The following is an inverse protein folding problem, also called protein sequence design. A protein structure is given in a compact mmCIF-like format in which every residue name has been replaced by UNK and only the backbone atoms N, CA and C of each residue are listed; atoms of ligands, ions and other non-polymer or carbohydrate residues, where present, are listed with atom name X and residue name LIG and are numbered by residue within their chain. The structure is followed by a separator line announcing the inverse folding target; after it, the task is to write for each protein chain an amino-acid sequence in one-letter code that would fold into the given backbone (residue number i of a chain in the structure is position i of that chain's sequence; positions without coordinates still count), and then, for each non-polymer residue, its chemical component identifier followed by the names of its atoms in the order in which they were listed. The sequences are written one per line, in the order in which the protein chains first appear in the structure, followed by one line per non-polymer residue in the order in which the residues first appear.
data_IF_859927200199
#
_entry.id   IF_859927200199
#
_cell.length_a   1.000
_cell.length_b   1.000
_cell.length_c   1.000
_cell.angle_alpha   90.00
_cell.angle_beta   90.00
_cell.angle_gamma   90.00
#
_symmetry.space_group_name_H-M   'P 1'
#
loop_
_entity.id
_entity.type
_entity.pdbx_description
1 polymer ?
#
# COMPACT_ATOMS: atom_id res chain seq x y z
N UNK A 1 11.13 48.69 10.14
CA UNK A 1 10.47 49.02 8.93
C UNK A 1 10.49 47.35 8.59
N UNK A 2 9.55 46.48 8.49
CA UNK A 2 8.93 45.37 8.13
C UNK A 2 8.41 45.55 6.62
N UNK A 3 8.95 44.68 5.10
CA UNK A 3 7.47 45.01 4.31
C UNK A 3 6.57 44.28 4.78
N UNK A 4 5.24 45.05 4.69
CA UNK A 4 3.88 44.53 4.17
C UNK A 4 4.01 43.55 3.54
N UNK A 5 3.39 42.10 3.23
CA UNK A 5 2.78 41.27 2.15
C UNK A 5 1.04 41.85 1.87
N UNK A 6 0.52 41.79 0.83
CA UNK A 6 -0.90 42.15 0.95
C UNK A 6 -1.42 41.09 1.30
N UNK A 7 -2.47 40.96 1.92
CA UNK A 7 -3.22 40.25 2.23
C UNK A 7 -4.31 39.87 1.02
N UNK A 8 -3.97 38.48 0.51
CA UNK A 8 -5.35 38.13 -0.85
C UNK A 8 -6.48 37.78 -0.38
N UNK A 9 -7.78 38.48 -0.84
CA UNK A 9 -9.09 38.42 -0.55
C UNK A 9 -9.19 37.17 -2.15
N UNK A 10 -9.52 35.93 -2.27
CA UNK A 10 -10.35 35.26 -2.96
C UNK A 10 -11.86 35.54 -3.28
N UNK A 11 -12.33 36.29 -3.92
CA UNK A 11 -13.52 36.30 -4.24
C UNK A 11 -13.81 36.21 -6.31
N UNK A 12 -14.25 35.03 -6.15
CA UNK A 12 -14.72 34.82 -7.81
C UNK A 12 -15.23 33.29 -7.65
N UNK A 13 -16.37 33.55 -7.75
CA UNK A 13 -17.68 32.64 -8.46
C UNK A 13 -17.46 32.45 -9.87
N UNK A 14 -17.22 31.46 -10.48
CA UNK A 14 -16.76 31.37 -12.00
C UNK A 14 -17.84 30.33 -12.62
N UNK A 15 -18.68 30.44 -13.17
CA UNK A 15 -19.47 29.72 -14.05
C UNK A 15 -18.75 28.88 -15.29
N UNK A 16 -18.79 27.63 -14.95
CA UNK A 16 -17.98 26.48 -16.00
C UNK A 16 -18.64 26.43 -17.23
N UNK A 17 -18.23 26.63 -17.86
CA UNK A 17 -18.43 26.10 -19.57
C UNK A 17 -17.60 25.01 -19.96
N UNK A 18 -17.73 23.92 -20.95
CA UNK A 18 -16.70 23.01 -21.17
C UNK A 18 -16.19 23.28 -22.51
N UNK A 19 -14.28 23.41 -21.81
CA UNK A 19 -13.92 23.24 -23.06
C UNK A 19 -13.48 22.19 -24.20
N UNK A 20 -13.65 22.46 -25.46
CA UNK A 20 -13.78 21.38 -26.38
C UNK A 20 -12.09 20.83 -26.33
N UNK A 21 -11.81 19.89 -26.46
CA UNK A 21 -10.44 19.74 -26.50
C UNK A 21 -9.83 19.85 -28.51
N UNK A 22 -9.04 20.51 -28.40
CA UNK A 22 -7.51 20.33 -29.39
C UNK A 22 -6.21 19.93 -29.21
N UNK A 23 -6.21 19.07 -29.94
CA UNK A 23 -4.75 18.76 -30.50
C UNK A 23 -3.19 18.91 -29.33
N UNK A 24 -2.76 17.61 -29.36
CA UNK A 24 -1.24 17.04 -28.99
C UNK A 24 -0.38 18.26 -29.16
N UNK A 25 0.61 18.78 -28.34
CA UNK A 25 1.79 18.88 -28.16
C UNK A 25 2.66 17.89 -27.53
N UNK A 26 3.89 17.74 -27.97
CA UNK A 26 4.84 16.83 -27.69
C UNK A 26 5.33 17.38 -26.41
N UNK A 27 5.85 15.99 -25.61
CA UNK A 27 5.95 15.47 -24.56
C UNK A 27 7.07 16.43 -23.70
N UNK A 28 6.84 16.84 -22.43
CA UNK A 28 7.70 17.35 -21.43
C UNK A 28 7.40 16.03 -20.07
N UNK A 29 8.25 15.14 -19.79
CA UNK A 29 8.29 14.24 -19.10
C UNK A 29 8.37 14.85 -17.53
N UNK A 30 7.98 14.44 -16.60
CA UNK A 30 8.35 14.24 -14.89
C UNK A 30 9.54 13.70 -14.68
N UNK A 31 10.22 14.24 -13.82
CA UNK A 31 11.57 13.35 -13.36
C UNK A 31 11.77 11.98 -13.39
N UNK A 32 12.68 11.43 -14.29
CA UNK A 32 13.05 9.84 -14.03
C UNK A 32 13.75 9.50 -12.85
N UNK A 33 13.54 8.97 -12.72
CA UNK A 33 13.49 8.40 -11.09
C UNK A 33 14.80 7.20 -11.61
N UNK A 34 16.37 7.91 -12.58
CA UNK A 34 17.33 7.13 -12.46
C UNK A 34 18.21 7.64 -11.17
N UNK A 35 18.69 6.33 -10.72
CA UNK A 35 19.70 7.24 -9.43
C UNK A 35 19.58 5.13 -8.31
N UNK A 36 20.60 4.78 -8.95
CA UNK A 36 21.47 3.64 -8.37
C UNK A 36 21.84 2.50 -9.03
N UNK A 37 22.42 2.05 -10.04
CA UNK A 37 23.12 1.28 -10.10
C UNK A 37 23.54 -0.22 -9.21
N UNK A 38 22.12 -0.79 -9.56
CA UNK A 38 22.55 -2.15 -8.34
C UNK A 38 23.21 -3.55 -10.20
N UNK A 39 23.99 -3.90 -9.35
CA UNK A 39 24.79 -5.16 -10.26
C UNK A 39 23.43 -6.10 -9.54
N UNK A 40 22.89 -6.86 -11.03
CA UNK A 40 22.36 -7.72 -10.57
C UNK A 40 22.85 -8.92 -9.89
N UNK A 41 22.61 -9.54 -8.82
CA UNK A 41 22.90 -10.42 -7.94
C UNK A 41 22.56 -11.41 -8.88
N UNK A 42 23.60 -12.20 -9.22
CA UNK A 42 23.73 -13.46 -9.51
C UNK A 42 22.88 -14.31 -9.35
N UNK A 43 21.72 -14.81 -9.96
CA UNK A 43 20.49 -16.18 -9.78
C UNK A 43 21.61 -16.97 -9.28
N UNK A 44 21.08 -18.18 -7.68
CA UNK A 44 21.97 -18.66 -7.49
C UNK A 44 21.31 -20.02 -8.44
N UNK A 45 22.27 -20.97 -8.88
CA UNK A 45 22.20 -21.91 -9.69
C UNK A 45 21.03 -22.98 -9.39
N UNK A 46 20.29 -23.51 -10.24
CA UNK A 46 19.35 -24.20 -10.08
C UNK A 46 19.47 -25.13 -9.58
N UNK A 47 19.31 -25.65 -8.29
CA UNK A 47 19.61 -27.34 -7.83
C UNK A 47 18.64 -28.07 -8.12
N UNK A 48 19.02 -29.07 -9.12
CA UNK A 48 18.20 -29.64 -9.45
C UNK A 48 18.14 -31.42 -8.34
N UNK A 49 16.91 -30.90 -7.61
CA UNK A 49 16.59 -32.16 -6.79
C UNK A 49 16.37 -33.64 -7.92
N UNK A 50 17.42 -34.83 -7.99
CA UNK A 50 16.49 -35.50 -8.90
C UNK A 50 16.55 -36.55 -7.95
N UNK A 51 15.00 -36.58 -7.32
CA UNK A 51 14.86 -37.93 -6.29
C UNK A 51 14.25 -39.12 -6.77
N UNK A 52 15.27 -39.50 -7.01
CA UNK A 52 14.98 -41.21 -7.08
C UNK A 52 16.03 -42.42 -6.40
N UNK A 53 15.53 -42.35 -5.46
CA UNK A 53 15.98 -43.22 -4.45
C UNK A 53 15.11 -44.04 -4.24
N UNK A 54 14.62 -45.29 -4.70
CA UNK A 54 13.66 -46.28 -5.09
C UNK A 54 14.61 -46.96 -3.32
N UNK A 55 13.74 -46.65 -2.45
CA UNK A 55 14.07 -47.38 -0.79
C UNK A 55 13.11 -48.45 -1.37
N UNK A 56 13.68 -49.37 -1.93
CA UNK A 56 13.46 -51.56 -1.28
C UNK A 56 13.53 -51.11 -0.11
N UNK A 57 12.30 -50.93 0.68
CA UNK A 57 12.21 -51.31 2.37
C UNK A 57 12.17 -53.15 2.57
N UNK A 58 13.06 -53.75 3.14
CA UNK A 58 13.21 -54.91 3.52
C UNK A 58 12.09 -55.06 4.78
N UNK A 59 11.09 -55.91 4.12
CA UNK A 59 10.44 -56.39 5.13
C UNK A 59 11.36 -56.81 6.26
N UNK A 60 11.86 -56.87 7.45
CA UNK A 60 11.79 -57.22 8.89
C UNK A 60 11.09 -57.39 9.15
N UNK A 61 10.18 -58.44 9.26
CA UNK A 61 9.20 -59.07 10.49
C UNK A 61 9.43 -58.56 11.57
N UNK A 62 9.52 -58.18 12.34
CA UNK A 62 9.60 -57.99 13.46
C UNK A 62 8.00 -58.04 14.04
N UNK A 63 7.57 -59.18 14.81
CA UNK A 63 6.59 -59.67 15.86
C UNK A 63 6.94 -58.52 16.61
N UNK A 64 6.27 -57.90 16.79
CA UNK A 64 6.08 -56.45 17.47
C UNK A 64 4.69 -57.43 18.40
N UNK A 65 5.01 -58.37 19.77
CA UNK A 65 3.80 -58.46 20.56
C UNK A 65 3.47 -57.41 21.10
N UNK A 66 1.91 -56.68 20.88
CA UNK A 66 0.49 -56.69 21.94
C UNK A 66 0.82 -55.66 22.82
N UNK A 67 2.13 -54.64 22.84
CA UNK A 67 1.60 -53.39 23.71
C UNK A 67 0.96 -52.50 23.26
N UNK A 68 -0.08 -51.89 23.41
CA UNK A 68 -0.73 -50.64 23.68
C UNK A 68 -0.27 -49.64 22.94
N UNK A 69 -0.40 -49.30 22.16
CA UNK A 69 1.16 -48.56 21.41
C UNK A 69 0.19 -47.17 21.72
N UNK A 70 -0.45 -46.42 21.88
CA UNK A 70 -1.03 -45.70 23.04
C UNK A 70 -1.28 -46.01 24.06
N UNK A 71 -0.55 -44.67 25.00
CA UNK A 71 -0.73 -44.97 26.20
C UNK A 71 -1.98 -44.42 26.52
N UNK A 72 -2.72 -44.35 28.03
CA UNK A 72 -4.38 -44.35 28.03
C UNK A 72 -4.49 -42.58 27.97
N UNK A 73 -3.27 -42.05 28.53
CA UNK A 73 -3.79 -40.84 28.48
C UNK A 73 -3.59 -40.13 26.91
N UNK A 74 -2.95 -40.43 26.03
CA UNK A 74 -3.14 -39.96 24.51
C UNK A 74 -4.03 -40.63 24.04
N UNK A 75 -4.81 -41.88 24.30
CA UNK A 75 -6.05 -42.48 24.02
C UNK A 75 -6.92 -41.36 23.88
N UNK A 76 -6.91 -41.21 25.73
CA UNK A 76 -8.11 -39.90 25.97
C UNK A 76 -8.08 -38.60 25.11
N UNK A 77 -6.82 -37.71 24.90
CA UNK A 77 -6.51 -36.90 24.10
C UNK A 77 -6.73 -36.83 22.83
N UNK A 78 -6.17 -38.04 22.11
CA UNK A 78 -6.92 -38.40 20.62
C UNK A 78 -8.70 -38.34 20.78
N UNK A 79 -8.99 -39.16 21.65
CA UNK A 79 -10.67 -39.38 21.82
C UNK A 79 -11.23 -38.43 21.39
N UNK A 80 -10.92 -36.87 22.40
CA UNK A 80 -11.15 -35.66 22.65
C UNK A 80 -11.04 -34.64 21.39
N UNK A 81 -9.87 -34.94 21.09
CA UNK A 81 -9.80 -34.32 19.25
C UNK A 81 -10.51 -34.90 18.17
N UNK A 82 -10.71 -36.01 18.27
CA UNK A 82 -11.82 -37.15 17.31
C UNK A 82 -13.15 -36.46 17.39
N UNK A 83 -13.50 -36.76 18.79
CA UNK A 83 -15.08 -36.16 19.59
C UNK A 83 -15.38 -34.27 18.84
N UNK A 84 -14.11 -33.95 19.24
CA UNK A 84 -14.36 -32.30 18.58
C UNK A 84 -14.17 -32.17 17.25
N UNK A 85 -14.42 -33.53 15.99
CA UNK A 85 -14.14 -33.57 15.05
C UNK A 85 -13.35 -33.19 13.87
N UNK A 86 -12.24 -33.20 14.96
CA UNK A 86 -10.62 -33.31 14.01
C UNK A 86 -10.75 -34.98 13.36
N UNK A 87 -10.00 -34.82 12.12
CA UNK A 87 -10.17 -35.89 11.75
C UNK A 87 -8.90 -36.75 12.02
N UNK A 88 -8.52 -38.11 12.28
CA UNK A 88 -7.36 -38.83 12.15
C UNK A 88 -6.18 -38.23 11.58
N UNK A 89 -5.42 -37.55 10.90
CA UNK A 89 -4.82 -36.69 10.61
C UNK A 89 -4.33 -35.37 10.85
N UNK A 90 -5.33 -34.78 11.34
CA UNK A 90 -5.18 -33.47 11.92
C UNK A 90 -4.92 -33.49 13.84
N UNK A 91 -5.59 -35.13 14.07
CA UNK A 91 -5.26 -35.60 15.13
C UNK A 91 -3.83 -35.57 15.47
N UNK A 92 -3.11 -36.77 14.55
CA UNK A 92 -1.32 -36.65 14.37
C UNK A 92 -1.04 -35.60 14.68
N UNK A 93 -1.29 -34.10 14.07
CA UNK A 93 -0.35 -32.86 13.76
C UNK A 93 -0.53 -32.13 15.35
N UNK A 94 -2.06 -32.24 15.74
CA UNK A 94 -2.32 -31.47 17.14
C UNK A 94 -2.14 -32.38 18.41
N UNK A 95 -2.51 -34.14 18.31
CA UNK A 95 -1.71 -34.59 19.65
C UNK A 95 -0.30 -34.70 19.85
N UNK A 96 0.20 -34.31 18.96
CA UNK A 96 2.31 -34.24 19.11
C UNK A 96 2.52 -34.90 20.37
N UNK A 97 2.16 -36.58 19.98
CA UNK A 97 2.73 -37.24 20.73
C UNK A 97 4.42 -37.57 20.97
N UNK A 98 4.49 -37.90 21.92
CA UNK A 98 6.20 -37.24 22.58
C UNK A 98 6.86 -38.77 22.08
N UNK A 99 6.34 -39.27 21.05
CA UNK A 99 7.04 -39.86 20.22
C UNK A 99 7.49 -39.35 18.67
N UNK A 100 8.56 -38.63 18.52
CA UNK A 100 8.76 -38.08 17.17
C UNK A 100 9.28 -38.79 16.20
N UNK A 101 8.44 -40.26 16.42
CA UNK A 101 9.60 -41.25 15.42
C UNK A 101 8.12 -41.80 14.62
N UNK A 102 6.58 -42.04 14.87
CA UNK A 102 5.59 -42.58 14.47
C UNK A 102 4.98 -41.64 13.05
N UNK A 103 5.40 -42.52 11.80
CA UNK A 103 4.38 -42.81 10.32
C UNK A 103 3.45 -42.17 10.63
N UNK A 104 2.70 -40.98 10.21
CA UNK A 104 1.47 -40.61 9.82
C UNK A 104 0.74 -41.86 9.85
N UNK A 105 1.26 -42.70 8.70
CA UNK A 105 0.30 -44.67 8.01
C UNK A 105 0.33 -45.04 9.32
N UNK A 106 1.40 -45.31 9.98
CA UNK A 106 1.15 -46.11 11.20
C UNK A 106 0.30 -45.49 12.57
N UNK A 107 0.48 -44.23 12.35
CA UNK A 107 -0.94 -43.64 13.60
C UNK A 107 -2.33 -43.66 12.89
N UNK A 108 -2.41 -43.57 12.04
CA UNK A 108 -3.64 -43.53 11.24
C UNK A 108 -4.43 -45.28 11.69
N UNK A 109 -3.51 -46.64 10.95
CA UNK A 109 -3.11 -47.55 11.34
C UNK A 109 -3.91 -47.89 12.52
N UNK A 110 -3.06 -47.30 13.88
CA UNK A 110 -3.46 -47.43 15.32
C UNK A 110 -4.97 -47.27 15.74
N UNK A 111 -5.34 -46.36 14.63
CA UNK A 111 -6.70 -44.76 15.15
C UNK A 111 -7.55 -46.49 14.66
N UNK A 112 -7.78 -47.04 13.52
CA UNK A 112 -8.41 -47.84 12.85
C UNK A 112 -8.59 -48.76 13.35
N UNK A 113 -7.23 -49.39 13.78
CA UNK A 113 -7.12 -50.71 15.04
C UNK A 113 -7.93 -50.84 16.04
N UNK A 114 -8.16 -48.91 17.03
CA UNK A 114 -8.94 -49.10 18.43
C UNK A 114 -10.43 -49.10 18.06
N UNK A 115 -11.22 -49.79 18.25
CA UNK A 115 -12.35 -49.90 17.77
C UNK A 115 -13.15 -49.11 18.20
N UNK A 116 -13.04 -48.57 19.55
CA UNK A 116 -13.33 -47.15 19.90
C UNK A 116 -12.90 -46.07 19.38
N UNK A 117 -11.60 -45.49 18.87
CA UNK A 117 -11.43 -44.42 18.50
C UNK A 117 -11.75 -44.56 16.85
N UNK A 118 -11.97 -45.25 15.92
CA UNK A 118 -12.51 -45.88 14.63
C UNK A 118 -13.50 -45.08 14.89
N UNK A 119 -14.58 -45.67 15.77
CA UNK A 119 -15.89 -45.45 15.91
C UNK A 119 -16.20 -43.68 15.48
N UNK A 120 -15.12 -43.03 15.66
CA UNK A 120 -15.08 -40.98 16.19
C UNK A 120 -14.20 -40.88 15.12
N UNK A 121 -13.85 -41.99 14.23
CA UNK A 121 -13.06 -40.96 12.38
C UNK A 121 -14.53 -40.81 12.11
N UNK A 122 -14.75 -39.66 11.15
CA UNK A 122 -15.53 -39.45 9.88
C UNK A 122 -15.13 -39.42 8.94
N UNK A 123 -15.12 -39.71 8.14
CA UNK A 123 -15.04 -39.64 6.52
C UNK A 123 -15.37 -38.39 6.17
N UNK A 124 -16.51 -37.74 6.30
CA UNK A 124 -16.58 -36.12 5.69
C UNK A 124 -16.72 -35.25 7.28
N UNK A 125 -16.12 -34.28 7.63
CA UNK A 125 -16.97 -33.38 8.39
C UNK A 125 -18.31 -32.60 8.00
N UNK A 126 -18.91 -31.99 9.09
CA UNK A 126 -20.34 -31.56 9.01
C UNK A 126 -20.36 -29.95 8.00
N UNK A 127 -21.23 -29.80 6.79
CA UNK A 127 -20.85 -28.69 6.37
C UNK A 127 -20.90 -27.49 7.16
N UNK A 128 -21.42 -27.10 8.46
CA UNK A 128 -21.17 -26.34 9.25
C UNK A 128 -19.71 -26.25 9.90
N UNK A 129 -19.18 -25.33 10.06
CA UNK A 129 -18.12 -25.09 10.60
C UNK A 129 -18.28 -24.70 12.60
N UNK A 130 -17.58 -25.28 12.93
CA UNK A 130 -17.81 -25.16 14.63
C UNK A 130 -16.40 -24.03 14.91
N UNK A 131 -17.04 -23.16 16.20
CA UNK A 131 -15.76 -22.05 16.34
C UNK A 131 -15.11 -22.34 17.10
N UNK A 132 -14.72 -23.41 17.29
CA UNK A 132 -13.33 -24.33 17.20
C UNK A 132 -12.28 -24.62 16.38
N UNK A 133 -13.18 -24.51 15.42
CA UNK A 133 -12.27 -24.82 13.97
C UNK A 133 -12.39 -23.54 13.51
N UNK A 134 -12.87 -22.19 13.54
CA UNK A 134 -12.79 -20.99 13.58
C UNK A 134 -11.74 -20.41 14.20
N UNK A 135 -11.48 -20.83 14.99
CA UNK A 135 -10.30 -20.38 15.91
C UNK A 135 -8.87 -20.97 15.66
N UNK A 136 -9.12 -21.89 15.25
CA UNK A 136 -7.94 -22.99 14.71
C UNK A 136 -7.12 -22.22 13.46
N UNK A 137 -8.48 -22.21 12.58
CA UNK A 137 -8.28 -21.61 10.86
C UNK A 137 -7.74 -20.10 11.31
N UNK A 138 -8.39 -19.10 12.18
CA UNK A 138 -7.96 -18.15 12.53
C UNK A 138 -6.05 -17.81 12.77
N UNK A 139 -5.84 -18.90 13.87
CA UNK A 139 -4.44 -18.74 14.37
C UNK A 139 -3.82 -19.48 13.56
N UNK A 140 -3.95 -20.41 12.44
CA UNK A 140 -3.18 -21.00 11.06
C UNK A 140 -2.65 -19.72 10.45
N UNK A 141 -3.34 -18.67 10.48
CA UNK A 141 -3.50 -17.77 9.16
C UNK A 141 -3.35 -16.45 9.58
N UNK A 142 -3.34 -16.11 11.19
CA UNK A 142 -3.04 -14.87 12.08
C UNK A 142 -1.49 -14.49 11.39
N UNK A 143 -0.49 -14.93 11.20
CA UNK A 143 0.79 -15.00 10.90
C UNK A 143 1.21 -14.64 9.36
N UNK A 144 0.66 -15.12 9.05
CA UNK A 144 0.89 -15.79 7.65
C UNK A 144 0.18 -14.74 6.15
N UNK A 145 1.06 -13.70 5.24
CA UNK A 145 1.00 -13.00 4.48
C UNK A 145 0.02 -13.66 3.35
N UNK A 146 0.82 -14.58 2.60
CA UNK A 146 0.29 -15.67 2.11
C UNK A 146 -0.64 -16.73 2.75
N UNK A 147 -1.38 -17.17 1.68
CA UNK A 147 -2.03 -18.32 2.38
C UNK A 147 -2.22 -19.63 1.71
N UNK A 148 -1.15 -20.87 1.81
CA UNK A 148 -1.61 -22.05 1.13
C UNK A 148 -2.88 -22.90 1.53
N UNK A 149 -4.08 -22.61 0.66
CA UNK A 149 -4.93 -23.20 1.19
C UNK A 149 -4.94 -24.68 0.92
N UNK A 150 -4.52 -25.17 0.38
CA UNK A 150 -4.42 -26.79 0.10
C UNK A 150 -3.77 -27.26 1.65
N UNK A 151 -2.45 -26.70 1.70
CA UNK A 151 -2.12 -27.23 2.77
C UNK A 151 -3.11 -26.77 4.22
N UNK A 152 -3.36 -25.46 4.24
CA UNK A 152 -4.36 -25.35 5.62
C UNK A 152 -5.83 -26.18 5.58
N UNK A 153 -6.11 -26.78 4.15
CA UNK A 153 -7.06 -27.45 4.36
C UNK A 153 -7.22 -29.28 4.40
N UNK A 154 -5.65 -29.27 4.41
CA UNK A 154 -5.56 -30.62 5.06
C UNK A 154 -5.48 -30.85 6.74
N UNK A 155 -4.47 -29.41 7.02
CA UNK A 155 -4.47 -29.22 8.76
C UNK A 155 -5.62 -29.01 9.00
N UNK A 156 -6.85 -29.03 8.79
CA UNK A 156 -7.99 -28.45 9.06
C UNK A 156 -8.56 -29.74 8.44
N UNK A 157 -8.95 -30.80 8.12
CA UNK A 157 -9.28 -31.76 7.21
C UNK A 157 -10.67 -31.33 6.34
N UNK A 158 -10.23 -30.46 5.86
CA UNK A 158 -11.94 -29.71 5.25
C UNK A 158 -11.18 -29.54 3.76
N UNK A 159 -11.84 -29.47 2.93
CA UNK A 159 -11.98 -29.41 1.29
C UNK A 159 -11.34 -28.23 0.83
N UNK A 160 -10.46 -27.65 0.44
CA UNK A 160 -9.85 -26.42 -0.31
C UNK A 160 -11.00 -25.31 -0.71
N UNK A 161 -11.86 -25.29 -1.44
CA UNK A 161 -13.02 -24.33 -1.47
C UNK A 161 -13.82 -24.64 -0.55
N UNK A 162 -14.16 -25.30 0.79
CA UNK A 162 -14.99 -25.08 1.97
C UNK A 162 -14.08 -24.19 2.61
N UNK A 163 -12.51 -24.27 2.58
CA UNK A 163 -11.82 -23.06 3.78
C UNK A 163 -11.52 -22.09 3.39
N UNK A 164 -11.88 -21.84 1.71
CA UNK A 164 -11.80 -20.52 0.85
C UNK A 164 -13.02 -19.83 1.45
N UNK A 165 -14.37 -21.00 1.37
CA UNK A 165 -15.37 -20.06 1.95
C UNK A 165 -15.38 -19.46 2.88
N UNK A 166 -14.76 -19.99 3.74
CA UNK A 166 -15.19 -19.61 5.54
C UNK A 166 -14.05 -19.04 5.70
N UNK A 167 -12.81 -18.55 5.40
CA UNK A 167 -11.85 -17.49 4.93
C UNK A 167 -12.73 -15.95 4.72
N UNK A 168 -13.21 -16.07 3.50
CA UNK A 168 -13.93 -15.06 3.18
C UNK A 168 -15.49 -14.71 3.68
N UNK A 169 -16.06 -15.61 4.31
CA UNK A 169 -16.74 -15.09 5.57
C UNK A 169 -16.48 -14.45 6.81
N UNK A 170 -15.36 -15.01 7.27
CA UNK A 170 -14.72 -14.67 8.42
C UNK A 170 -14.12 -13.15 8.08
N UNK A 171 -13.44 -13.05 6.88
CA UNK A 171 -13.04 -11.90 6.65
C UNK A 171 -14.38 -10.33 5.88
N UNK A 172 -15.56 -10.73 5.84
CA UNK A 172 -16.96 -10.47 5.46
C UNK A 172 -17.09 -9.75 6.95
N UNK A 173 -17.27 -10.92 8.41
CA UNK A 173 -17.65 -10.53 9.31
C UNK A 173 -16.42 -9.23 9.75
N UNK A 174 -15.27 -9.75 9.87
CA UNK A 174 -14.38 -8.74 10.48
C UNK A 174 -14.39 -7.68 9.50
N UNK A 175 -14.38 -7.58 8.19
CA UNK A 175 -14.78 -6.34 7.33
C UNK A 175 -15.92 -5.47 8.17
N UNK A 176 -17.02 -6.04 8.41
CA UNK A 176 -18.09 -5.26 8.81
C UNK A 176 -18.07 -5.00 10.29
N UNK A 177 -17.31 -5.84 11.01
CA UNK A 177 -16.59 -5.12 12.62
C UNK A 177 -16.12 -4.09 12.46
N UNK A 178 -14.46 -3.66 11.43
CA UNK A 178 -13.94 -2.80 11.55
C UNK A 178 -14.68 -1.59 10.69
N UNK A 179 -15.56 -2.16 9.93
CA UNK A 179 -16.43 -0.89 8.83
C UNK A 179 -17.08 -0.11 9.95
N UNK A 180 -18.19 -0.66 10.91
CA UNK A 180 -19.04 -0.27 11.71
C UNK A 180 -18.18 0.32 13.05
N UNK A 181 -17.52 -0.05 13.24
CA UNK A 181 -16.38 0.48 14.53
C UNK A 181 -15.36 1.29 14.40
N UNK A 182 -15.54 1.83 13.01
CA UNK A 182 -14.36 3.11 12.23
C UNK A 182 -15.52 4.44 12.62
N UNK A 183 -15.09 5.30 13.68
CA UNK A 183 -15.89 6.30 14.41
C UNK A 183 -15.13 7.33 12.84
N UNK A 184 -15.90 7.29 11.55
CA UNK A 184 -15.39 8.57 10.44
C UNK A 184 -16.02 9.26 10.90
N UNK A 185 -15.19 10.63 10.54
CA UNK A 185 -15.66 11.97 10.87
C UNK A 185 -17.20 12.13 9.72
N UNK A 186 -18.00 12.79 10.79
CA UNK A 186 -19.50 13.31 10.90
C UNK A 186 -19.30 13.86 9.50
N UNK A 187 -20.06 13.97 8.60
CA UNK A 187 -19.83 14.61 7.11
C UNK A 187 -19.94 16.14 7.43
N UNK A 188 -21.00 16.11 8.70
CA UNK A 188 -21.31 17.64 9.36
C UNK A 188 -20.00 18.08 9.41
N UNK A 189 -18.92 17.50 10.52
CA UNK A 189 -18.13 17.70 10.73
C UNK A 189 -17.21 18.45 9.77
N UNK A 190 -16.87 17.34 8.99
CA UNK A 190 -16.13 17.88 7.58
C UNK A 190 -16.11 19.46 6.69
N UNK A 191 -17.46 19.65 7.15
CA UNK A 191 -17.66 20.64 5.85
C UNK A 191 -17.70 21.63 6.91
N UNK A 192 -17.86 22.08 7.85
CA UNK A 192 -17.68 23.30 8.66
C UNK A 192 -16.09 23.76 8.67
N UNK A 193 -15.97 24.79 9.05
CA UNK A 193 -14.46 26.25 9.36
C UNK A 193 -14.32 25.10 10.53
N UNK A 194 -12.57 25.16 10.55
CA UNK A 194 -12.03 24.84 11.39
C UNK A 194 -12.61 25.95 13.13
N UNK A 195 -12.65 25.75 14.10
CA UNK A 195 -12.26 25.91 15.48
C UNK A 195 -11.58 26.43 15.57
N UNK A 196 -10.50 27.73 16.16
CA UNK A 196 -10.03 28.15 16.25
C UNK A 196 -8.70 27.42 17.12
N UNK A 197 -9.02 26.49 18.52
CA UNK A 197 -8.58 25.51 19.01
C UNK A 197 -7.90 24.76 18.17
N UNK A 198 -8.75 23.85 17.22
CA UNK A 198 -8.35 23.19 16.17
C UNK A 198 -7.19 23.77 15.06
N UNK A 199 -7.16 25.28 14.73
CA UNK A 199 -6.26 25.56 13.78
C UNK A 199 -5.27 26.16 14.87
N UNK A 200 -5.17 26.32 15.88
CA UNK A 200 -3.78 26.23 16.54
C UNK A 200 -3.36 24.98 17.07
N UNK A 201 -4.05 24.45 17.04
CA UNK A 201 -3.19 22.92 17.27
C UNK A 201 -2.71 22.07 15.99
N UNK A 202 -3.04 22.67 15.03
CA UNK A 202 -2.96 22.31 13.44
C UNK A 202 -1.92 23.40 13.18
N UNK A 203 -1.29 23.96 13.55
CA UNK A 203 -0.44 24.99 12.79
C UNK A 203 1.02 24.45 13.91
N UNK A 204 0.43 24.44 15.22
CA UNK A 204 0.97 23.81 15.66
C UNK A 204 2.40 22.86 15.59
N UNK A 205 1.38 21.94 15.08
CA UNK A 205 1.85 20.35 14.95
C UNK A 205 2.51 20.31 13.60
N UNK A 206 1.86 21.02 12.41
CA UNK A 206 2.90 21.66 11.46
C UNK A 206 4.13 22.51 11.45
N UNK A 207 4.08 23.49 12.14
CA UNK A 207 5.98 23.48 12.43
C UNK A 207 6.26 22.69 13.12
N UNK A 208 6.32 22.18 13.69
CA UNK A 208 6.86 20.79 14.83
C UNK A 208 7.51 19.77 13.80
N UNK A 209 6.30 19.12 12.73
CA UNK A 209 6.79 18.23 11.41
C UNK A 209 7.69 18.99 10.62
N UNK A 210 7.52 20.26 10.11
CA UNK A 210 8.62 21.07 9.53
C UNK A 210 10.23 21.24 9.75
N UNK A 211 9.79 21.82 11.23
CA UNK A 211 11.40 22.22 12.06
C UNK A 211 12.10 20.43 12.34
N UNK A 212 10.93 19.43 12.62
CA UNK A 212 11.79 18.07 12.43
C UNK A 212 12.48 17.90 10.87
N UNK A 213 11.89 18.12 9.94
CA UNK A 213 12.09 17.90 8.87
C UNK A 213 13.42 18.42 8.22
N UNK A 214 13.57 20.05 9.03
CA UNK A 214 14.98 20.68 8.88
C UNK A 214 16.27 20.39 9.27
N UNK A 215 15.99 19.58 10.39
CA UNK A 215 16.48 18.81 11.52
C UNK A 215 17.15 18.01 10.82
N UNK A 216 16.73 17.67 10.17
CA UNK A 216 17.01 15.97 9.19
C UNK A 216 17.94 16.23 7.82
N UNK A 217 19.48 14.98 8.42
CA UNK A 217 20.10 14.78 7.00
C UNK A 217 19.90 14.15 6.04
N UNK A 218 18.76 13.55 5.85
CA UNK A 218 18.41 12.83 4.72
C UNK A 218 17.42 13.95 3.36
N UNK A 219 18.14 15.37 3.50
CA UNK A 219 17.49 15.90 2.50
C UNK A 219 19.00 16.49 1.37
N UNK A 220 18.23 16.71 0.47
CA UNK A 220 19.45 17.23 -0.38
C UNK A 220 20.70 18.39 -0.06
N UNK A 221 21.23 19.10 -0.64
CA UNK A 221 21.69 20.32 -0.60
C UNK A 221 20.78 21.70 -1.16
N UNK A 222 20.13 21.04 -2.36
CA UNK A 222 18.67 21.98 -3.10
C UNK A 222 17.83 22.45 -2.04
N UNK A 223 17.69 21.10 -1.60
CA UNK A 223 16.47 21.32 -0.41
C UNK A 223 16.65 21.93 1.08
N UNK A 224 17.76 22.03 1.08
CA UNK A 224 18.23 22.37 2.53
C UNK A 224 18.54 24.02 2.11
N UNK A 225 18.55 24.74 1.06
CA UNK A 225 18.83 25.72 0.90
C UNK A 225 17.20 26.35 0.35
N UNK A 226 16.47 25.45 -0.35
CA UNK A 226 15.27 25.75 -0.35
C UNK A 226 14.36 26.30 0.81
N UNK A 227 14.73 25.33 1.58
CA UNK A 227 13.79 24.92 3.02
C UNK A 227 14.19 26.59 3.98
N UNK A 228 15.80 26.94 4.01
CA UNK A 228 16.69 27.58 4.70
C UNK A 228 15.89 28.91 4.33
N UNK A 229 15.57 29.09 2.79
CA UNK A 229 14.60 30.29 2.34
C UNK A 229 13.78 31.11 3.17
N UNK A 230 12.82 30.56 3.96
CA UNK A 230 11.90 31.04 4.79
C UNK A 230 12.00 30.74 6.10
N UNK A 231 10.98 31.01 7.25
CA UNK A 231 10.96 30.61 8.39
C UNK A 231 9.65 29.06 8.08
N UNK A 232 9.79 28.59 9.51
CA UNK A 232 8.78 27.79 8.83
C UNK A 232 7.53 27.91 9.42
N UNK A 233 7.14 28.98 9.92
CA UNK A 233 6.06 29.64 10.18
C UNK A 233 5.10 30.02 9.14
N UNK A 234 6.41 30.94 8.02
CA UNK A 234 5.55 30.99 6.59
C UNK A 234 5.51 29.73 5.77
N UNK A 235 6.42 28.78 5.72
CA UNK A 235 5.77 27.76 5.01
C UNK A 235 4.75 26.70 5.88
N UNK A 236 4.45 27.19 7.33
CA UNK A 236 3.27 26.02 7.54
C UNK A 236 1.92 27.11 7.01
N UNK A 237 1.97 28.53 7.75
CA UNK A 237 0.81 28.98 6.87
C UNK A 237 0.59 28.96 5.59
N UNK A 238 1.88 28.98 4.72
CA UNK A 238 1.74 29.27 3.31
C UNK A 238 0.84 27.69 2.59
N UNK A 239 1.32 26.36 3.48
CA UNK A 239 1.05 24.84 3.14
C UNK A 239 -0.13 24.45 3.12
N UNK A 240 -0.63 25.43 4.22
CA UNK A 240 -2.22 25.22 5.15
C UNK A 240 -3.11 26.20 4.40
N UNK A 241 -2.73 27.17 4.03
CA UNK A 241 -3.73 27.71 2.99
C UNK A 241 -4.11 26.97 1.73
N UNK A 242 -3.16 25.97 1.17
CA UNK A 242 -3.63 25.09 -0.28
C UNK A 242 -4.01 23.72 0.05
N UNK A 243 -4.14 23.22 1.73
CA UNK A 243 -4.66 21.85 2.64
C UNK A 243 -6.72 22.42 2.12
N UNK A 244 -7.55 21.47 1.61
CA UNK A 244 -8.99 21.46 1.81
C UNK A 244 -9.25 21.90 3.54
N UNK A 245 -10.57 22.62 3.92
CA UNK A 245 -10.92 22.35 5.30
C UNK A 245 -10.97 20.69 5.47
N UNK A 246 -11.22 19.85 5.12
CA UNK A 246 -11.81 18.31 5.53
C UNK A 246 -10.38 18.00 5.93
N UNK A 247 -9.45 18.21 4.64
CA UNK A 247 -8.19 17.03 5.11
C UNK A 247 -7.53 17.98 6.56
N UNK A 248 -8.00 19.33 6.93
CA UNK A 248 -7.24 20.01 7.86
C UNK A 248 -8.03 19.49 8.97
N UNK A 249 -8.94 18.97 9.42
CA UNK A 249 -9.83 18.20 10.26
C UNK A 249 -9.43 17.30 10.49
N UNK A 250 -9.06 16.61 9.84
CA UNK A 250 -8.10 14.89 9.66
C UNK A 250 -7.03 15.29 10.61
N UNK A 251 -5.88 16.10 9.85
CA UNK A 251 -4.51 16.22 10.34
C UNK A 251 -4.86 17.02 11.32
N UNK A 252 -6.08 17.76 12.15
CA UNK A 252 -6.43 18.77 13.81
C UNK A 252 -6.68 17.65 14.41
N UNK A 253 -7.35 16.32 14.41
CA UNK A 253 -7.87 15.16 15.03
C UNK A 253 -6.93 14.66 15.75
N UNK A 254 -7.04 14.34 17.03
CA UNK A 254 -6.74 13.23 17.78
C UNK A 254 -6.33 11.69 17.68
N UNK A 255 -6.51 11.37 16.89
CA UNK A 255 -6.69 10.07 16.04
C UNK A 255 -6.34 9.84 14.85
N UNK A 256 -5.53 9.04 14.14
CA UNK A 256 -4.77 8.63 13.11
C UNK A 256 -6.27 8.55 12.29
N UNK A 257 -5.93 9.32 10.95
CA UNK A 257 -7.51 8.23 10.02
C UNK A 257 -7.89 7.75 9.29
N UNK A 258 -8.94 6.99 9.21
CA UNK A 258 -9.07 5.17 9.08
C UNK A 258 -9.10 5.43 7.84
N UNK A 259 -9.45 3.81 7.11
CA UNK A 259 -9.60 4.13 5.78
C UNK A 259 -11.08 4.23 4.91
N UNK A 260 -11.87 4.41 6.23
CA UNK A 260 -13.08 5.40 5.57
C UNK A 260 -13.18 6.44 5.24
N UNK A 261 -12.56 7.28 6.75
CA UNK A 261 -11.98 8.53 6.39
C UNK A 261 -11.14 9.05 5.22
N UNK A 262 -9.97 8.27 4.83
CA UNK A 262 -9.79 8.23 3.53
C UNK A 262 -10.54 8.43 2.17
N UNK A 263 -11.61 7.67 1.72
CA UNK A 263 -12.78 7.27 1.52
C UNK A 263 -13.71 8.54 0.99
N UNK A 264 -13.80 9.48 2.61
CA UNK A 264 -15.02 10.23 2.65
C UNK A 264 -14.40 11.60 1.46
N UNK A 265 -12.69 11.81 1.12
CA UNK A 265 -12.19 12.74 0.85
C UNK A 265 -12.23 12.28 -0.43
N UNK A 266 -12.89 13.78 -1.22
CA UNK A 266 -12.73 13.24 -2.90
C UNK A 266 -11.31 13.66 -3.62
N UNK A 267 -11.71 12.98 -4.94
CA UNK A 267 -10.70 13.46 -5.74
C UNK A 267 -10.64 14.66 -6.62
N UNK A 268 -10.31 15.48 -7.30
CA UNK A 268 -9.85 16.44 -7.91
C UNK A 268 -9.76 16.43 -9.00
N UNK A 269 -10.05 16.25 -10.31
CA UNK A 269 -9.93 15.63 -11.28
C UNK A 269 -9.67 17.06 -12.27
N UNK A 270 -8.12 17.73 -11.53
CA UNK A 270 -7.55 19.02 -12.29
C UNK A 270 -6.19 18.97 -12.84
N UNK A 271 -6.14 19.98 -13.84
CA UNK A 271 -4.17 19.73 -13.91
C UNK A 271 -3.60 20.69 -13.20
N UNK A 272 -4.14 21.26 -12.04
CA UNK A 272 -3.55 22.25 -10.91
C UNK A 272 -2.16 20.80 -10.68
N UNK A 273 -1.36 21.26 -9.71
CA UNK A 273 -0.59 21.14 -8.96
C UNK A 273 -1.11 20.64 -7.64
N UNK A 274 -0.67 19.57 -7.11
CA UNK A 274 -1.28 18.97 -5.75
C UNK A 274 -0.59 17.85 -4.98
N UNK A 275 -1.24 17.45 -4.14
CA UNK A 275 -0.68 16.12 -3.07
C UNK A 275 -1.91 15.63 -3.05
N UNK A 276 -1.74 14.24 -3.56
CA UNK A 276 -2.65 13.06 -3.10
C UNK A 276 -2.52 11.94 -2.37
N UNK A 277 -3.34 11.28 -1.92
CA UNK A 277 -3.48 9.70 -0.96
C UNK A 277 -3.39 9.38 -2.45
N UNK A 278 -3.10 8.08 -2.36
CA UNK A 278 -3.89 6.57 -2.99
C UNK A 278 -3.74 5.52 -1.75
N UNK A 279 -5.01 5.43 -1.61
CA UNK A 279 -5.44 4.03 -0.68
C UNK A 279 -5.65 2.82 -1.82
N UNK A 280 -4.63 1.63 -1.34
CA UNK A 280 -5.21 0.07 -1.93
C UNK A 280 -5.56 -0.51 -1.27
N UNK A 281 -6.35 -1.52 -1.43
CA UNK A 281 -6.76 -2.60 -0.91
C UNK A 281 -6.06 -3.84 -1.30
N UNK A 282 -5.68 -4.70 -0.44
CA UNK A 282 -5.72 -6.19 -1.15
C UNK A 282 -6.48 -6.17 -2.36
N UNK A 283 -5.88 -7.39 -3.44
CA UNK A 283 -6.51 -7.73 -4.35
C UNK A 283 -7.56 -9.19 -4.55
N UNK A 284 -8.22 -9.21 -4.29
CA UNK A 284 -9.13 -10.42 -4.13
C UNK A 284 -8.85 -11.46 -4.92
N UNK A 285 -8.27 -11.62 -5.82
CA UNK A 285 -7.42 -12.61 -6.94
C UNK A 285 -5.90 -13.32 -6.45
N UNK A 286 -5.70 -12.57 -5.10
CA UNK A 286 -3.97 -12.85 -4.71
C UNK A 286 -4.50 -14.02 -3.27
N UNK A 287 -3.52 -15.30 -3.30
CA UNK A 287 -3.23 -15.59 -2.15
C UNK A 287 -3.16 -15.18 -1.08
N UNK A 288 -3.55 -13.94 -1.05
CA UNK A 288 -3.37 -12.96 0.08
C UNK A 288 -4.23 -13.68 1.56
N UNK A 289 -4.03 -13.54 2.79
CA UNK A 289 -4.84 -13.63 4.01
C UNK A 289 -6.35 -12.82 3.60
N UNK A 290 -7.22 -12.96 3.43
CA UNK A 290 -8.72 -12.13 3.59
C UNK A 290 -8.61 -11.68 4.38
N UNK A 291 -8.24 -11.98 6.13
CA UNK A 291 -8.61 -11.62 7.38
C UNK A 291 -7.64 -10.49 7.56
N UNK A 292 -6.66 -10.30 7.07
CA UNK A 292 -5.68 -9.18 6.68
C UNK A 292 -6.03 -8.31 6.05
N UNK A 293 -7.45 -7.28 6.21
CA UNK A 293 -7.48 -6.33 5.43
C UNK A 293 -6.52 -5.17 6.00
N UNK A 294 -4.93 -5.39 5.48
CA UNK A 294 -4.20 -4.17 5.48
C UNK A 294 -4.30 -3.13 4.52
N UNK A 295 -5.42 -2.22 4.86
CA UNK A 295 -5.24 -1.04 3.46
C UNK A 295 -3.81 -0.48 3.92
N UNK A 296 -3.55 -0.28 2.42
CA UNK A 296 -2.70 0.65 2.07
C UNK A 296 -2.51 2.16 1.21
N UNK A 297 -1.72 3.20 2.30
CA UNK A 297 -1.71 4.50 1.90
C UNK A 297 -0.57 4.75 1.12
N UNK A 298 -0.24 5.53 0.06
CA UNK A 298 0.60 5.73 -0.40
C UNK A 298 0.17 7.22 -0.28
N UNK A 299 1.13 8.77 0.01
CA UNK A 299 1.11 9.83 -0.50
C UNK A 299 2.20 10.54 -1.79
N UNK A 300 1.65 10.83 -2.51
CA UNK A 300 2.76 11.16 -3.52
C UNK A 300 2.23 12.93 -4.46
N UNK A 301 3.23 13.35 -4.92
CA UNK A 301 3.04 14.87 -5.99
C UNK A 301 2.47 14.89 -7.14
N UNK A 302 1.93 15.77 -7.52
CA UNK A 302 1.34 15.78 -9.19
C UNK A 302 2.09 17.00 -9.47
N UNK A 303 3.11 17.11 -9.58
CA UNK A 303 3.88 18.23 -10.37
C UNK A 303 4.62 18.59 -11.54
N UNK A 304 3.59 17.82 -12.36
CA UNK A 304 3.46 17.52 -13.81
C UNK A 304 2.63 18.99 -14.63
N UNK A 305 3.00 20.05 -15.09
CA UNK A 305 3.05 21.39 -15.67
C UNK A 305 1.91 21.02 -16.90
N UNK A 306 0.56 21.63 -17.02
CA UNK A 306 -0.54 21.14 -17.58
C UNK A 306 -1.16 19.25 -17.18
N UNK A 307 -0.98 19.10 -16.58
CA UNK A 307 -1.26 17.44 -16.26
C UNK A 307 -1.90 17.07 -14.90
N UNK A 308 -1.14 17.69 -13.85
CA UNK A 308 -1.27 18.07 -12.42
C UNK A 308 -2.05 16.28 -12.00
N UNK A 309 -2.69 16.50 -10.65
CA UNK A 309 -3.57 15.68 -10.31
C UNK A 309 -4.09 14.68 -11.17
N UNK A 310 -4.97 15.37 -12.33
CA UNK A 310 -5.73 14.75 -13.23
C UNK A 310 -4.66 13.44 -14.22
N UNK A 311 -3.35 14.17 -14.52
CA UNK A 311 -2.66 13.29 -15.40
C UNK A 311 -1.98 12.16 -14.53
N UNK A 312 -1.63 12.68 -12.95
CA UNK A 312 -1.11 11.50 -11.96
C UNK A 312 -2.02 10.27 -12.01
N UNK A 313 -3.80 10.72 -11.69
CA UNK A 313 -4.49 9.87 -11.54
C UNK A 313 -4.26 8.59 -12.55
N UNK A 314 -4.60 9.01 -14.20
CA UNK A 314 -4.23 8.59 -14.99
C UNK A 314 -2.85 7.58 -15.42
N UNK A 315 -1.83 8.21 -14.92
CA UNK A 315 -0.59 7.56 -15.07
C UNK A 315 -0.57 6.17 -13.85
N UNK A 316 -1.39 6.81 -12.82
CA UNK A 316 -1.18 5.23 -11.26
C UNK A 316 -2.18 4.32 -12.32
N UNK A 317 -3.47 4.18 -12.94
CA UNK A 317 -4.55 3.85 -13.81
C UNK A 317 -3.96 3.04 -14.75
N UNK A 318 -3.34 3.86 -16.00
CA UNK A 318 -2.95 2.94 -17.31
C UNK A 318 -1.78 2.04 -17.00
N UNK A 319 -0.75 2.70 -16.09
CA UNK A 319 0.42 1.47 -15.43
C UNK A 319 1.12 1.16 -16.64
N UNK A 320 1.71 2.84 -17.73
CA UNK A 320 2.18 2.50 -18.93
C UNK A 320 3.32 3.47 -18.81
N UNK A 321 3.83 4.30 -17.81
CA UNK A 321 4.36 5.11 -17.58
C UNK A 321 5.67 4.91 -17.31
N UNK A 322 7.13 5.05 -17.74
CA UNK A 322 8.28 5.32 -17.14
C UNK A 322 8.89 4.18 -15.45
N UNK A 323 10.47 3.79 -16.04
CA UNK A 323 10.82 3.18 -15.27
C UNK A 323 10.93 3.48 -13.58
N UNK A 324 10.81 4.98 -13.34
CA UNK A 324 10.21 5.47 -12.43
C UNK A 324 9.16 4.58 -11.52
N UNK A 325 8.19 4.37 -11.93
CA UNK A 325 6.81 3.78 -11.75
C UNK A 325 7.19 2.25 -11.27
N UNK A 326 8.10 1.39 -11.81
CA UNK A 326 8.50 0.37 -12.32
C UNK A 326 8.61 0.00 -10.01
N UNK A 327 9.11 0.59 -9.88
CA UNK A 327 9.38 0.18 -8.19
C UNK A 327 8.15 0.70 -7.31
N UNK A 328 7.49 1.24 -7.48
CA UNK A 328 6.20 1.68 -7.05
C UNK A 328 4.92 0.18 -7.63
N UNK A 329 5.03 0.09 -8.82
CA UNK A 329 4.49 -0.90 -8.98
C UNK A 329 4.56 -2.70 -8.80
N UNK A 330 5.64 -2.49 -8.37
CA UNK A 330 6.29 -3.90 -8.30
C UNK A 330 6.54 -4.37 -6.69
N UNK A 331 6.11 -3.25 -6.05
CA UNK A 331 5.69 -2.89 -4.36
C UNK A 331 4.23 -3.82 -4.43
N UNK A 332 3.35 -2.69 -5.20
CA UNK A 332 2.19 -3.02 -5.38
C UNK A 332 1.85 -4.61 -5.86
N UNK A 333 2.30 -4.96 -6.83
CA UNK A 333 2.25 -6.55 -7.64
C UNK A 333 3.02 -7.60 -6.24
N UNK A 334 3.74 -6.99 -5.63
CA UNK A 334 4.43 -8.07 -4.69
C UNK A 334 3.27 -8.40 -3.68
N UNK A 335 2.95 -6.98 -3.19
CA UNK A 335 2.08 -6.85 -1.82
C UNK A 335 1.01 -7.50 -2.02
N UNK A 336 0.44 -7.63 -3.69
CA UNK A 336 -0.66 -8.48 -4.00
C UNK A 336 -1.45 -7.26 -4.02
N UNK A 337 -1.55 -5.98 -3.48
CA UNK A 337 -2.84 -4.77 -3.93
C UNK A 337 -2.96 -4.53 -5.06
N UNK A 338 -4.41 -3.95 -5.26
CA UNK A 338 -5.11 -3.79 -6.23
C UNK A 338 -5.22 -2.22 -6.74
N UNK A 339 -4.55 -2.08 -7.87
CA UNK A 339 -4.37 -0.51 -8.10
C UNK A 339 -5.79 0.01 -8.67
N UNK A 340 -6.70 -0.92 -9.35
CA UNK A 340 -7.87 -0.68 -9.80
C UNK A 340 -8.99 -0.53 -8.95
N UNK A 341 -8.91 -0.98 -7.43
CA UNK A 341 -9.78 -0.78 -6.49
C UNK A 341 -9.36 0.28 -5.56
N UNK A 342 -8.23 0.75 -5.52
CA UNK A 342 -7.38 1.84 -4.61
C UNK A 342 -8.52 3.39 -5.15
N UNK A 343 -8.80 4.00 -3.69
CA UNK A 343 -9.20 5.33 -4.13
C UNK A 343 -8.32 6.48 -3.53
N UNK A 344 -8.72 7.36 -4.93
CA UNK A 344 -7.69 8.66 -4.65
C UNK A 344 -8.50 9.89 -3.89
N UNK A 345 -7.52 10.74 -2.91
CA UNK A 345 -8.11 11.33 -2.31
C UNK A 345 -6.73 12.77 -2.74
N UNK A 346 -7.65 13.94 -2.68
CA UNK A 346 -6.74 14.98 -3.13
C UNK A 346 -6.61 15.57 -1.59
N UNK A 347 -5.09 15.87 -1.16
CA UNK A 347 -4.78 16.77 0.30
C UNK A 347 -4.29 18.02 0.28
N UNK A 348 -3.94 18.81 -0.84
CA UNK A 348 -3.70 19.56 -1.10
C UNK A 348 -3.45 20.20 -2.74
N UNK A 349 -4.17 21.26 -3.11
CA UNK A 349 -4.29 21.87 -4.37
C UNK A 349 -3.71 23.33 -4.60
N UNK A 350 -2.84 23.60 -5.88
CA UNK A 350 -2.42 24.63 -6.07
C UNK A 350 -2.14 24.92 -7.62
N UNK A 351 -1.91 25.85 -8.36
CA UNK A 351 -1.94 26.40 -9.37
C UNK A 351 -0.78 27.62 -9.00
N UNK A 352 0.31 27.36 -10.30
CA UNK A 352 1.54 28.44 -10.08
C UNK A 352 0.95 29.65 -10.30
N UNK A 353 1.58 30.75 -9.86
CA UNK A 353 1.22 32.13 -9.74
C UNK A 353 1.33 32.67 -11.49
N UNK A 354 1.99 32.18 -12.06
CA UNK A 354 2.41 32.69 -13.47
C UNK A 354 2.85 31.32 -14.71
N UNK A 355 2.33 31.63 -15.31
CA UNK A 355 3.12 30.36 -16.72
C UNK A 355 4.71 30.47 -16.57
N UNK A 356 5.38 31.37 -15.73
CA UNK A 356 6.63 31.66 -15.91
C UNK A 356 7.61 31.03 -15.56
N UNK A 357 8.72 30.10 -15.87
CA UNK A 357 9.38 28.94 -15.72
C UNK A 357 9.90 28.81 -13.70
N UNK A 358 9.92 29.98 -13.56
CA UNK A 358 10.30 30.31 -12.20
C UNK A 358 9.65 29.91 -10.88
N UNK A 359 7.67 30.55 -11.20
CA UNK A 359 6.82 30.63 -10.47
C UNK A 359 6.42 28.90 -10.39
N UNK A 360 6.29 28.12 -11.52
CA UNK A 360 6.06 26.86 -11.72
C UNK A 360 7.53 26.27 -10.75
N UNK A 361 8.47 26.26 -10.69
CA UNK A 361 9.62 25.97 -9.87
C UNK A 361 9.17 25.61 -8.39
N UNK A 362 8.95 26.91 -7.94
CA UNK A 362 8.09 27.62 -6.87
C UNK A 362 7.00 26.49 -6.24
N UNK A 363 6.21 26.62 -7.05
CA UNK A 363 5.28 25.88 -7.25
C UNK A 363 5.08 24.42 -6.95
N UNK A 364 6.46 23.54 -7.32
CA UNK A 364 6.87 22.42 -7.60
C UNK A 364 7.45 22.42 -6.07
N UNK A 365 8.56 23.33 -5.98
CA UNK A 365 9.20 22.95 -4.50
C UNK A 365 8.21 22.79 -3.27
N UNK A 366 7.00 24.00 -3.18
CA UNK A 366 5.79 24.08 -1.83
C UNK A 366 5.49 22.53 -2.16
N UNK A 367 4.75 21.84 -3.74
CA UNK A 367 4.11 21.22 -3.77
C UNK A 367 4.71 19.42 -3.06
N UNK A 368 6.30 19.31 -3.61
CA UNK A 368 7.23 18.22 -3.13
C UNK A 368 7.28 18.31 -1.58
N UNK A 369 7.40 19.84 -1.09
CA UNK A 369 7.78 19.59 0.30
C UNK A 369 6.64 19.49 1.03
N UNK A 370 5.51 19.75 0.91
CA UNK A 370 4.36 19.38 1.49
C UNK A 370 3.77 17.87 1.49
N UNK A 371 4.35 17.09 -0.10
CA UNK A 371 4.03 15.73 0.35
C UNK A 371 5.04 15.13 1.68
N UNK A 372 6.18 15.35 1.66
CA UNK A 372 7.05 15.20 2.45
C UNK A 372 6.55 15.36 3.85
N UNK A 373 5.79 16.49 4.02
CA UNK A 373 5.20 16.66 5.43
C UNK A 373 4.03 16.03 5.73
N UNK A 374 3.26 15.87 4.47
CA UNK A 374 2.13 14.73 4.67
C UNK A 374 2.46 13.30 4.12
N UNK A 375 3.51 13.35 4.28
CA UNK A 375 3.99 11.76 4.14
C UNK A 375 4.21 11.42 5.45
N UNK A 376 4.88 11.96 6.56
CA UNK A 376 5.64 11.75 7.39
C UNK A 376 3.76 11.95 8.66
N UNK A 377 3.38 13.10 8.20
CA UNK A 377 2.16 12.86 8.92
C UNK A 377 1.29 12.21 9.21
N UNK A 378 1.02 11.03 7.88
CA UNK A 378 -0.06 10.18 7.74
C UNK A 378 0.72 8.81 7.93
N UNK A 379 1.85 8.97 8.04
CA UNK A 379 2.50 7.47 8.43
C UNK A 379 2.90 6.21 7.27
N UNK A 380 2.79 7.38 6.14
CA UNK A 380 2.74 6.83 4.90
C UNK A 380 4.03 6.37 4.97
N UNK A 381 4.89 6.02 5.17
CA UNK A 381 6.84 5.49 4.80
C UNK A 381 6.21 3.67 5.48
N UNK A 382 6.87 3.02 4.43
CA UNK A 382 6.71 1.92 4.89
C UNK A 382 8.02 1.30 5.46
N UNK A 383 8.24 0.45 6.40
CA UNK A 383 8.90 -0.04 7.22
C UNK A 383 9.74 -1.19 6.02
N UNK A 384 11.08 -0.70 5.98
CA UNK A 384 12.18 -1.44 4.83
C UNK A 384 12.88 -2.02 5.95
N UNK A 385 13.19 -3.29 5.84
CA UNK A 385 14.05 -4.44 6.60
C UNK A 385 15.97 -4.25 6.87
N UNK A 386 16.17 -2.66 6.34
CA UNK A 386 17.67 -2.70 6.48
C UNK A 386 17.49 -2.02 7.95
N UNK A 387 18.92 -2.00 8.59
CA UNK A 387 18.66 -1.51 10.60
C UNK A 387 18.80 -0.05 9.97
N UNK A 388 19.53 0.95 8.46
CA UNK A 388 19.61 2.27 9.10
C UNK A 388 18.17 2.65 8.68
N UNK A 389 17.59 2.37 7.84
CA UNK A 389 16.12 2.25 7.15
C UNK A 389 15.26 2.17 7.87
N UNK A 390 15.69 1.36 8.98
CA UNK A 390 14.27 1.00 10.51
C UNK A 390 14.51 2.30 10.98
N UNK A 391 15.68 2.64 11.53
CA UNK A 391 16.26 3.49 12.41
C UNK A 391 15.63 5.12 11.87
N UNK A 392 15.89 5.17 10.18
CA UNK A 392 15.10 6.46 9.69
C UNK A 392 13.39 6.49 9.68
N UNK A 393 12.89 5.25 9.49
CA UNK A 393 11.28 5.07 9.13
C UNK A 393 11.17 5.57 10.95
N UNK A 394 11.52 4.63 11.77
CA UNK A 394 10.97 4.94 13.27
C UNK A 394 11.08 6.60 13.58
N UNK A 395 11.97 6.52 13.28
CA UNK A 395 12.47 8.44 13.55
C UNK A 395 11.25 9.06 12.74
N UNK A 396 10.82 9.22 11.77
CA UNK A 396 9.58 9.61 10.78
C UNK A 396 8.36 9.61 11.46
N UNK A 397 8.37 7.85 11.47
CA UNK A 397 7.33 7.59 12.11
C UNK A 397 6.94 8.46 13.64
N UNK A 398 8.21 8.62 14.54
CA UNK A 398 8.00 9.47 15.61
C UNK A 398 7.75 10.85 15.86
N UNK A 399 7.72 11.37 14.56
CA UNK A 399 7.58 12.92 14.10
C UNK A 399 5.89 13.08 13.55
N UNK A 400 5.23 12.03 13.08
CA UNK A 400 3.65 12.04 12.91
C UNK A 400 2.91 12.61 14.91
N UNK A 401 1.95 13.53 14.23
CA UNK A 401 1.37 14.04 15.82
C UNK A 401 0.92 12.68 16.63
N UNK A 402 0.29 11.50 16.17
CA UNK A 402 -0.27 10.18 16.25
C UNK A 402 0.76 9.31 16.57
N UNK A 403 2.15 9.33 16.17
CA UNK A 403 3.25 7.92 16.82
C UNK A 403 3.95 8.66 18.01
N UNK A 404 3.49 8.28 18.99
CA UNK A 404 4.19 8.71 20.22
C UNK A 404 4.61 7.02 20.65
N UNK A 405 6.14 6.72 21.24
CA UNK A 405 6.62 5.80 21.13
C UNK A 405 6.99 4.99 21.91
N UNK A 406 6.03 4.72 22.96
CA UNK A 406 5.74 3.36 23.73
C UNK A 406 4.57 2.95 24.58
N UNK A 407 3.54 4.25 24.42
CA UNK A 407 2.57 3.62 25.64
C UNK A 407 1.06 4.07 24.91
N UNK A 408 0.83 4.04 23.83
CA UNK A 408 -0.24 4.16 23.10
C UNK A 408 -0.19 3.27 22.00
N UNK A 409 -1.58 2.50 21.90
CA UNK A 409 -1.49 1.65 20.53
C UNK A 409 -2.67 2.29 19.59
N UNK A 410 -2.15 3.84 19.35
CA UNK A 410 -3.43 4.27 17.93
C UNK A 410 -1.86 4.06 17.00
N UNK A 411 -2.13 2.49 16.43
CA UNK A 411 -1.42 1.86 15.05
C UNK A 411 -2.41 2.46 14.27
N UNK A 412 -2.07 3.33 13.52
CA UNK A 412 -2.55 2.89 11.82
C UNK A 412 -3.10 2.49 11.30
N UNK A 413 -4.69 2.48 11.02
CA UNK A 413 -5.27 1.05 10.83
C UNK A 413 -4.96 0.73 9.03
N UNK A 414 -3.69 1.29 8.59
CA UNK A 414 -3.23 0.85 7.35
C UNK A 414 -1.75 0.79 7.23
N UNK A 415 -0.90 0.43 6.46
CA UNK A 415 0.57 0.89 6.08
C UNK A 415 0.67 1.78 4.93
N UNK A 416 2.08 2.20 5.32
CA UNK A 416 2.38 3.07 4.55
C UNK A 416 3.08 2.19 3.09
N UNK A 417 2.98 3.14 2.31
CA UNK A 417 3.71 2.66 0.71
C UNK A 417 5.17 3.72 0.34
N UNK A 418 5.51 4.11 0.75
CA UNK A 418 6.66 5.16 1.16
C UNK A 418 7.54 4.71 1.51
N UNK A 419 8.86 4.82 0.12
CA UNK A 419 10.14 4.04 0.96
C UNK A 419 11.16 5.36 1.29
N UNK A 420 10.68 6.49 1.22
CA UNK A 420 12.07 7.42 1.19
C UNK A 420 11.07 8.83 1.20
N UNK A 421 11.84 9.94 1.69
CA UNK A 421 11.51 11.00 1.68
C UNK A 421 11.77 11.75 0.39
N UNK A 422 10.83 12.19 0.10
CA UNK A 422 10.28 12.89 -1.06
C UNK A 422 11.51 14.19 -1.89
N UNK A 423 11.86 14.69 -0.54
CA UNK A 423 13.23 15.78 -0.20
C UNK A 423 14.63 14.89 -0.27
N UNK A 424 14.39 13.84 -0.28
CA UNK A 424 15.96 12.79 -0.87
C UNK A 424 16.18 13.03 -2.17
N UNK A 425 15.90 13.38 -2.80
CA UNK A 425 16.14 13.20 -4.58
C UNK A 425 15.72 15.27 -4.89
N UNK A 426 16.72 16.15 -5.95
CA UNK A 426 16.79 17.09 -6.45
C UNK A 426 15.26 17.20 -7.15
N UNK A 427 14.79 18.55 -7.37
CA UNK A 427 13.98 18.82 -8.32
C UNK A 427 14.66 19.01 -9.72
N UNK A 428 14.42 18.28 -10.90
CA UNK A 428 14.28 18.19 -11.87
C UNK A 428 13.96 19.52 -12.99
N UNK A 429 14.68 20.24 -13.31
CA UNK A 429 14.62 21.56 -13.86
C UNK A 429 13.64 21.25 -15.42
N UNK A 430 12.89 22.05 -15.99
CA UNK A 430 12.21 21.44 -16.66
C UNK A 430 13.12 22.19 -18.24
N UNK A 431 13.88 21.32 -18.62
CA UNK A 431 14.74 22.26 -19.84
C UNK A 431 16.61 21.59 -20.10
N UNK A 432 17.20 20.73 -19.02
CA UNK A 432 18.16 20.03 -19.41
C UNK A 432 18.02 18.77 -20.28
N UNK A 433 16.47 18.38 -20.55
CA UNK A 433 16.62 17.45 -21.12
C UNK A 433 16.49 17.93 -22.50
N UNK A 434 17.46 17.92 -23.58
CA UNK A 434 17.82 18.38 -24.75
C UNK A 434 16.59 17.61 -25.50
N UNK A 435 15.49 18.84 -26.05
CA UNK A 435 14.66 18.93 -26.70
C UNK A 435 15.61 18.17 -28.01
N UNK A 436 14.99 16.91 -28.62
CA UNK A 436 14.78 15.81 -29.57
C UNK A 436 14.93 17.21 -31.03
N UNK A 437 16.06 16.96 -31.20
CA UNK A 437 16.59 18.25 -32.48
C UNK A 437 15.62 17.84 -33.69
N UNK A 438 14.01 18.77 -33.91
CA UNK A 438 13.84 18.81 -34.94
C UNK A 438 14.20 18.79 -35.97
N UNK A 439 14.66 17.37 -36.78
CA UNK A 439 14.97 16.94 -37.91
C UNK A 439 14.29 17.62 -38.82
N UNK A 440 14.30 18.76 -39.18
CA UNK A 440 13.22 19.66 -40.19
C UNK A 440 12.80 18.55 -41.42
N UNK A 441 11.74 18.92 -41.34
CA UNK A 441 10.98 18.20 -42.31
C UNK A 441 11.46 19.43 -43.75
N UNK A 442 12.46 18.76 -44.48
CA UNK A 442 12.43 19.59 -46.04
C UNK A 442 11.50 19.73 -46.47
N UNK A 443 10.75 20.76 -47.07
CA UNK A 443 10.35 21.11 -47.48
C UNK A 443 11.12 21.18 -48.95
N UNK A 444 11.02 19.64 -49.94
CA UNK A 444 11.05 19.73 -50.84
C UNK A 444 9.78 20.48 -51.85
N UNK A 445 10.10 21.47 -52.39
CA UNK A 445 9.17 22.54 -53.52
C UNK A 445 8.89 21.50 -54.56
N UNK A 446 7.38 21.94 -54.74
CA UNK A 446 7.26 21.00 -56.14
C UNK A 446 8.07 22.06 -57.74
N UNK A 447 8.91 21.08 -58.31
CA UNK A 447 9.45 21.22 -59.59
C UNK A 447 8.29 21.76 -60.80
N UNK A 448 8.87 23.26 -61.30
CA UNK A 448 7.71 23.98 -62.30
C UNK A 448 8.48 22.51 -63.48
N UNK A 449 7.60 22.46 -63.90
CA UNK A 449 7.95 21.88 -65.85
C UNK A 449 6.99 22.24 -66.13
N UNK A 450 7.27 23.07 -67.67
CA UNK A 450 6.34 23.88 -68.55
C UNK A 450 5.80 22.92 -69.33
N UNK A 451 4.32 22.98 -69.84
CA UNK A 451 4.41 22.69 -71.55
C UNK A 451 3.07 22.49 -71.49
N UNK A 452 2.21 22.99 -72.01
CA UNK A 452 1.54 23.10 -73.30
C UNK A 452 0.33 21.74 -73.38
N UNK A 453 -1.22 22.45 -74.16
CA UNK A 453 -1.78 22.08 -74.79
C UNK A 453 -3.04 21.14 -74.48
N UNK A 454 -4.29 20.87 -74.25
CA UNK A 454 -5.37 21.97 -75.09
C UNK A 454 -6.80 21.72 -75.02
N UNK A 455 -7.95 22.34 -74.77
CA UNK A 455 -9.14 22.70 -74.97
C UNK A 455 -9.98 21.06 -75.30
N UNK A 456 -11.40 21.96 -74.82
CA UNK A 456 -12.69 21.25 -75.04
C UNK A 456 -13.15 20.03 -73.73
N UNK A 457 -14.47 20.59 -73.18
CA UNK A 457 -15.80 21.42 -73.28
C UNK A 457 -16.11 22.40 -72.47
#
# INVERSE_FOLDING_TARGET
MLPFLPAFRSSYGGYILPARFRRSTVFLSSPTFTGRDYTPRATPPHVQFNSTASYTVHAAEAQHHGENILTPHEREHIRKLLQQGFQARETFELACTTRARTPLETFVAMIEEDRELASLVREEKPKEWSDKEKEHLAKLIHRRRRIDIERIACQIGRKPKAVKSQLRSMAREKGVELGNNALSFPEAILNRNLEREEESVLEARMCHVIDSLLKDHDTTTQWRDTLRAQSTEIWATTILSFIPTQVKHMMAAPSPPTAADWRSLAWQDTSSFGVYAWVLKPSSSASLNPIRVENHVYIGSATKYDHGLAGRFLQHRKGKDAESGLRLRDRIKRWGLSRRTGHFATLLVMDPVSPESEDIIKARELVVFAEAILTVWFGALTETGGTDRTNQHRRFHSLSPWGRPWDHPQQFKYKGLCTHSPLSLDLVLPGTAQLPKHTGLDQSGPAVDNGYQGYEV
#
